data_IF_914911564443
#
_entry.id   IF_914911564443
#
_cell.length_a   1.000
_cell.length_b   1.000
_cell.length_c   1.000
_cell.angle_alpha   90.00
_cell.angle_beta   90.00
_cell.angle_gamma   90.00
#
_symmetry.space_group_name_H-M   'P 1'
#
loop_
_entity.id
_entity.type
_entity.pdbx_description
1 polymer ?
#
# COMPACT_ATOMS: atom_id res chain seq x y z
N UNK A 1 -8.72 29.62 -54.18
CA UNK A 1 -9.58 30.84 -55.02
C UNK A 1 -10.51 30.28 -53.50
N UNK A 2 -10.91 31.13 -53.10
CA UNK A 2 -11.93 32.36 -52.47
C UNK A 2 -13.17 32.44 -52.54
N UNK A 3 -13.88 32.82 -51.33
CA UNK A 3 -13.88 33.58 -49.82
C UNK A 3 -14.60 33.89 -49.22
N UNK A 4 -14.67 33.75 -48.24
CA UNK A 4 -15.63 33.99 -46.74
C UNK A 4 -15.71 35.46 -46.66
N UNK A 5 -16.80 36.36 -45.98
CA UNK A 5 -17.07 36.30 -44.75
C UNK A 5 -18.60 36.15 -43.94
N UNK A 6 -18.80 35.75 -43.17
CA UNK A 6 -18.65 37.01 -41.78
C UNK A 6 -19.87 37.11 -41.03
N UNK A 7 -20.35 37.40 -39.58
CA UNK A 7 -19.56 37.58 -38.55
C UNK A 7 -20.74 37.57 -37.70
N UNK A 8 -21.16 36.84 -36.53
CA UNK A 8 -20.31 37.55 -35.41
C UNK A 8 -21.22 38.19 -33.91
N UNK A 9 -21.16 37.85 -32.74
CA UNK A 9 -21.90 38.85 -31.52
C UNK A 9 -21.71 37.37 -30.59
N UNK A 10 -21.12 36.59 -29.70
CA UNK A 10 -21.12 37.43 -28.47
C UNK A 10 -22.42 38.41 -27.53
N UNK A 11 -22.19 37.83 -26.31
CA UNK A 11 -22.86 38.49 -24.84
C UNK A 11 -22.49 37.86 -23.52
N UNK A 12 -21.08 37.95 -23.02
CA UNK A 12 -21.51 38.20 -21.33
C UNK A 12 -22.11 37.14 -20.31
N UNK A 13 -21.18 36.73 -19.27
CA UNK A 13 -21.66 36.59 -17.90
C UNK A 13 -22.06 37.81 -17.62
N UNK A 14 -22.79 37.21 -16.24
CA UNK A 14 -22.41 37.76 -14.85
C UNK A 14 -22.11 36.74 -13.56
N UNK A 15 -20.93 36.68 -12.99
CA UNK A 15 -20.58 36.58 -11.86
C UNK A 15 -21.55 36.86 -10.69
N UNK A 16 -22.60 35.90 -9.80
CA UNK A 16 -21.86 36.28 -8.32
C UNK A 16 -21.95 35.01 -7.45
N UNK A 17 -20.91 35.12 -6.41
CA UNK A 17 -20.86 34.43 -5.08
C UNK A 17 -22.29 34.49 -4.17
N UNK A 18 -22.33 33.23 -3.55
CA UNK A 18 -22.73 33.44 -2.42
C UNK A 18 -21.61 31.97 -1.04
N UNK A 19 -21.53 32.21 -0.51
CA UNK A 19 -21.17 31.51 0.56
C UNK A 19 -22.29 30.81 1.59
N UNK A 20 -22.06 29.29 2.04
CA UNK A 20 -23.33 28.88 2.77
C UNK A 20 -22.37 27.31 3.51
N UNK A 21 -21.52 28.03 4.05
CA UNK A 21 -21.14 26.75 5.80
C UNK A 21 -22.20 25.52 6.00
N UNK A 22 -21.54 24.92 6.12
CA UNK A 22 -22.58 23.50 6.34
C UNK A 22 -21.77 22.26 6.63
N UNK A 23 -20.83 22.17 7.80
CA UNK A 23 -20.66 21.10 8.71
C UNK A 23 -21.68 20.26 8.85
N UNK A 24 -21.99 19.04 7.57
CA UNK A 24 -22.77 17.94 8.94
C UNK A 24 -21.89 16.66 8.46
N UNK A 25 -21.76 16.19 10.35
CA UNK A 25 -21.19 15.13 10.44
C UNK A 25 -22.24 13.67 10.16
N UNK A 26 -22.09 13.15 9.13
CA UNK A 26 -22.53 11.88 9.05
C UNK A 26 -22.22 11.03 9.43
N UNK A 27 -22.37 10.87 10.90
CA UNK A 27 -21.68 9.05 12.13
C UNK A 27 -22.51 8.31 11.05
N UNK A 28 -21.67 7.73 9.92
CA UNK A 28 -21.80 6.31 9.25
C UNK A 28 -21.79 5.60 10.73
N UNK A 29 -22.51 4.76 11.66
CA UNK A 29 -22.86 3.36 12.14
C UNK A 29 -22.24 2.40 10.98
N UNK A 30 -20.79 1.90 11.09
CA UNK A 30 -20.70 1.01 11.01
C UNK A 30 -21.44 -0.29 11.72
N UNK A 31 -22.96 -0.48 11.04
CA UNK A 31 -23.13 -2.31 11.33
C UNK A 31 -22.34 -3.07 10.66
N UNK A 32 -21.09 -3.43 12.14
CA UNK A 32 -20.68 -5.02 11.61
C UNK A 32 -22.23 -6.09 11.22
N UNK A 33 -22.89 -6.14 9.90
CA UNK A 33 -23.20 -7.17 9.44
C UNK A 33 -21.63 -8.56 9.68
N UNK A 34 -21.89 -8.79 11.08
CA UNK A 34 -21.03 -10.21 10.97
C UNK A 34 -21.96 -11.38 10.46
N UNK A 35 -21.53 -11.96 9.11
CA UNK A 35 -21.83 -12.76 8.76
C UNK A 35 -22.31 -14.10 9.38
N UNK A 36 -23.12 -14.50 10.31
CA UNK A 36 -23.32 -15.25 11.47
C UNK A 36 -23.12 -17.08 10.29
N UNK A 37 -22.96 -16.80 9.23
CA UNK A 37 -23.27 -18.15 8.96
C UNK A 37 -21.74 -18.92 8.66
N UNK A 38 -20.56 -17.64 8.81
CA UNK A 38 -18.88 -17.76 8.39
C UNK A 38 -18.57 -18.24 9.36
N UNK A 39 -18.91 -17.80 11.01
CA UNK A 39 -18.85 -18.02 11.72
C UNK A 39 -19.27 -19.57 12.50
N UNK A 40 -20.25 -19.96 12.28
CA UNK A 40 -20.78 -21.28 12.64
C UNK A 40 -20.05 -22.47 11.61
N UNK A 41 -19.66 -21.84 10.65
CA UNK A 41 -19.10 -22.93 10.13
C UNK A 41 -17.42 -22.87 10.79
N UNK A 42 -16.75 -21.99 11.06
CA UNK A 42 -15.70 -22.04 11.43
C UNK A 42 -15.40 -23.01 12.75
N UNK A 43 -16.61 -22.82 13.56
CA UNK A 43 -16.93 -23.03 14.74
C UNK A 43 -16.98 -24.97 14.33
N UNK A 44 -17.67 -25.68 13.56
CA UNK A 44 -17.78 -26.73 13.32
C UNK A 44 -16.82 -27.48 13.13
N UNK A 45 -15.61 -26.57 11.75
CA UNK A 45 -14.53 -26.93 11.27
C UNK A 45 -13.87 -27.39 12.80
N UNK A 46 -13.42 -26.25 13.52
CA UNK A 46 -12.91 -26.40 14.65
C UNK A 46 -13.00 -27.57 15.58
N UNK A 47 -14.71 -27.62 16.38
CA UNK A 47 -14.89 -28.45 16.79
C UNK A 47 -14.27 -30.19 16.03
N UNK A 48 -14.60 -30.78 14.54
CA UNK A 48 -14.28 -31.12 13.72
C UNK A 48 -12.88 -31.81 13.75
N UNK A 49 -12.03 -30.89 13.70
CA UNK A 49 -10.99 -30.53 14.06
C UNK A 49 -9.98 -31.30 15.35
N UNK A 50 -10.47 -30.53 16.32
CA UNK A 50 -10.50 -31.28 18.17
C UNK A 50 -10.90 -32.39 17.96
N UNK A 51 -11.86 -33.04 17.54
CA UNK A 51 -12.48 -34.55 17.30
C UNK A 51 -11.27 -35.27 16.87
N UNK A 52 -10.94 -34.91 15.62
CA UNK A 52 -10.18 -35.55 14.90
C UNK A 52 -8.68 -35.55 15.42
N UNK A 53 -8.11 -34.32 15.96
CA UNK A 53 -6.62 -34.71 16.94
C UNK A 53 -6.89 -35.20 18.00
N UNK A 54 -7.94 -35.40 19.07
CA UNK A 54 -8.28 -36.36 20.44
C UNK A 54 -7.73 -37.80 19.99
N UNK A 55 -8.99 -38.35 18.63
CA UNK A 55 -8.67 -39.49 18.09
C UNK A 55 -7.17 -40.40 17.57
N UNK A 56 -6.36 -39.09 17.47
CA UNK A 56 -4.86 -39.30 16.74
C UNK A 56 -4.21 -39.54 18.09
N UNK A 57 -4.11 -38.68 18.95
CA UNK A 57 -3.37 -38.77 19.60
C UNK A 57 -3.82 -40.41 20.40
N UNK A 58 -5.06 -40.37 21.08
CA UNK A 58 -5.62 -42.16 21.34
C UNK A 58 -5.10 -42.80 20.76
N UNK A 59 -4.75 -42.71 19.43
CA UNK A 59 -4.16 -44.35 18.26
C UNK A 59 -2.69 -43.68 18.60
N UNK A 60 -2.39 -42.72 18.30
CA UNK A 60 -0.92 -42.79 18.93
C UNK A 60 0.20 -43.53 19.95
N UNK A 61 -1.08 -43.13 20.91
CA UNK A 61 -0.78 -44.20 22.39
C UNK A 61 -1.30 -45.75 22.53
N UNK A 62 -2.49 -45.72 21.30
CA UNK A 62 -2.53 -47.48 21.28
C UNK A 62 -1.55 -48.51 20.62
N UNK A 63 -0.82 -47.87 19.43
CA UNK A 63 0.59 -48.17 18.86
C UNK A 63 1.16 -48.22 19.65
N UNK A 64 2.09 -47.15 20.36
CA UNK A 64 2.96 -47.15 21.35
C UNK A 64 2.67 -48.34 22.54
N UNK A 65 1.66 -48.65 22.87
CA UNK A 65 0.90 -49.46 23.66
C UNK A 65 1.16 -51.30 23.36
N UNK A 66 1.14 -50.92 21.77
CA UNK A 66 0.73 -52.68 21.41
C UNK A 66 2.58 -52.90 20.99
N UNK A 67 3.49 -51.76 20.73
CA UNK A 67 4.79 -51.99 20.27
C UNK A 67 5.50 -52.29 21.26
N UNK A 68 5.44 -51.57 22.63
CA UNK A 68 6.17 -52.35 24.30
C UNK A 68 5.64 -53.81 24.50
N UNK A 69 4.25 -54.08 24.26
CA UNK A 69 3.51 -55.42 24.41
C UNK A 69 4.37 -56.37 23.63
N UNK A 70 4.41 -55.74 22.78
CA UNK A 70 5.66 -56.72 21.12
C UNK A 70 6.54 -56.99 21.66
N UNK A 71 7.46 -55.94 22.27
CA UNK A 71 8.66 -55.88 22.84
C UNK A 71 8.94 -57.25 24.43
N UNK A 72 7.64 -57.11 25.19
CA UNK A 72 7.31 -58.13 25.97
C UNK A 72 7.34 -59.39 25.63
N UNK A 73 6.59 -59.24 25.05
CA UNK A 73 6.21 -61.00 23.99
C UNK A 73 7.26 -61.75 23.32
N UNK A 74 7.87 -60.73 22.83
CA UNK A 74 9.50 -61.57 21.84
C UNK A 74 10.19 -61.90 23.26
N UNK A 75 10.54 -61.26 24.19
CA UNK A 75 11.42 -61.87 25.25
C UNK A 75 10.80 -63.34 26.16
N UNK A 76 9.61 -63.29 26.29
CA UNK A 76 8.74 -64.28 26.47
C UNK A 76 8.55 -65.25 25.43
N UNK A 77 8.89 -65.49 24.06
CA UNK A 77 8.95 -66.16 23.30
C UNK A 77 10.15 -66.68 23.09
N UNK A 78 11.55 -65.97 23.15
CA UNK A 78 12.82 -65.99 23.34
C UNK A 78 13.23 -66.79 24.30
N UNK A 79 12.94 -66.55 25.20
CA UNK A 79 12.44 -67.63 26.46
C UNK A 79 11.68 -68.95 26.46
N UNK A 80 10.66 -68.94 26.01
CA UNK A 80 9.79 -70.21 25.81
C UNK A 80 9.89 -71.17 24.61
N UNK A 81 11.01 -70.79 23.33
CA UNK A 81 11.05 -71.37 22.02
C UNK A 81 12.21 -72.30 22.09
N UNK A 82 11.84 -73.53 22.75
CA UNK A 82 12.18 -74.95 21.45
C UNK A 82 11.24 -74.76 20.15
N UNK A 83 11.07 -75.06 19.24
CA UNK A 83 9.51 -75.87 18.33
C UNK A 83 8.30 -74.40 18.49
N UNK A 84 8.68 -73.93 16.61
CA UNK A 84 7.85 -74.63 15.34
C UNK A 84 8.17 -73.70 14.82
N UNK A 85 7.73 -74.00 13.68
CA UNK A 85 7.60 -73.16 12.39
C UNK A 85 6.09 -73.29 11.96
N UNK A 86 4.92 -72.30 11.77
CA UNK A 86 4.21 -71.77 11.17
C UNK A 86 3.73 -70.78 10.53
N UNK A 87 3.26 -70.42 10.11
CA UNK A 87 2.52 -69.23 9.31
C UNK A 87 3.22 -67.78 9.02
N UNK A 88 4.12 -67.50 8.21
CA UNK A 88 4.21 -66.51 7.33
C UNK A 88 4.49 -64.98 7.35
N UNK A 89 4.01 -64.91 8.49
CA UNK A 89 4.55 -63.50 9.12
C UNK A 89 5.28 -63.22 10.25
N UNK A 90 6.66 -62.76 10.89
CA UNK A 90 6.95 -63.30 11.64
C UNK A 90 6.90 -62.03 12.69
N UNK A 91 6.80 -62.41 14.26
CA UNK A 91 6.00 -61.54 15.41
C UNK A 91 7.13 -60.12 15.03
N UNK A 92 8.17 -60.42 14.29
CA UNK A 92 9.30 -58.96 13.94
C UNK A 92 8.36 -58.43 13.06
N UNK A 93 7.73 -59.15 12.10
CA UNK A 93 7.06 -58.20 10.54
C UNK A 93 5.75 -57.47 11.32
N UNK A 94 5.56 -57.94 12.19
CA UNK A 94 4.42 -57.46 12.81
C UNK A 94 4.28 -56.32 13.94
N UNK A 95 5.42 -56.37 14.35
CA UNK A 95 6.28 -55.51 15.43
C UNK A 95 6.62 -54.44 14.66
N UNK A 96 7.31 -54.42 13.31
CA UNK A 96 7.67 -53.65 13.02
C UNK A 96 6.71 -53.17 11.80
N UNK A 97 5.73 -53.20 11.66
CA UNK A 97 4.13 -52.61 10.92
C UNK A 97 3.80 -52.06 11.57
N UNK A 98 3.49 -51.97 13.22
CA UNK A 98 2.94 -51.01 14.39
C UNK A 98 3.69 -50.01 14.92
N UNK A 99 5.03 -50.38 14.24
CA UNK A 99 6.20 -49.21 14.71
C UNK A 99 6.31 -48.46 13.79
N UNK A 100 5.74 -48.57 12.76
CA UNK A 100 5.70 -47.31 11.43
C UNK A 100 5.03 -46.10 11.62
N UNK A 101 5.15 -44.92 11.26
CA UNK A 101 3.82 -43.72 11.48
C UNK A 101 2.47 -44.28 10.75
N UNK A 102 1.90 -43.76 11.38
CA UNK A 102 0.35 -44.14 10.80
C UNK A 102 0.10 -43.69 9.67
N UNK A 103 0.46 -42.04 8.77
CA UNK A 103 0.31 -42.16 7.58
C UNK A 103 1.43 -43.28 6.90
N UNK A 104 2.25 -43.55 7.13
CA UNK A 104 2.79 -44.63 5.97
C UNK A 104 2.13 -46.09 6.10
N UNK A 105 1.46 -46.16 7.48
CA UNK A 105 0.93 -47.66 7.13
C UNK A 105 -0.26 -47.73 6.81
N UNK A 106 -1.62 -46.77 6.87
CA UNK A 106 -2.61 -46.30 6.30
C UNK A 106 -2.77 -45.98 5.12
N UNK A 107 -1.92 -44.98 4.44
CA UNK A 107 -2.02 -44.65 3.18
C UNK A 107 -1.72 -45.28 2.32
N UNK A 108 -0.63 -46.53 2.60
CA UNK A 108 -0.14 -47.08 1.49
C UNK A 108 -0.73 -48.57 1.65
N UNK A 109 -1.62 -48.90 0.64
CA UNK A 109 -3.01 -50.14 0.48
C UNK A 109 -1.89 -51.97 0.79
N UNK A 110 -0.59 -51.81 0.62
CA UNK A 110 0.00 -52.95 1.08
C UNK A 110 0.39 -53.53 2.66
N UNK A 111 1.04 -52.48 3.37
CA UNK A 111 0.98 -51.82 5.05
C UNK A 111 -0.58 -52.23 5.52
N UNK A 112 -1.60 -51.06 4.95
CA UNK A 112 -3.09 -51.15 5.49
C UNK A 112 -3.28 -53.23 5.35
N UNK A 113 -2.91 -53.96 4.45
CA UNK A 113 -3.63 -54.85 3.94
C UNK A 113 -2.75 -55.92 5.25
N UNK A 114 -1.87 -55.76 5.20
CA UNK A 114 -0.85 -56.71 6.48
C UNK A 114 -1.55 -55.88 7.98
N UNK A 115 -1.78 -54.67 8.03
CA UNK A 115 -2.12 -54.37 9.35
C UNK A 115 -3.46 -55.19 9.81
N UNK A 116 -3.94 -54.94 8.91
CA UNK A 116 -5.73 -55.66 9.01
C UNK A 116 -5.60 -57.06 9.20
N UNK A 117 -5.00 -58.10 8.76
CA UNK A 117 -4.41 -59.43 8.98
C UNK A 117 -3.56 -59.41 10.72
N UNK A 118 -2.92 -58.43 10.54
CA UNK A 118 -1.99 -58.88 11.90
C UNK A 118 -3.25 -57.93 13.14
N UNK A 119 -4.11 -56.79 12.95
CA UNK A 119 -5.29 -56.64 13.49
C UNK A 119 -5.80 -58.07 14.34
N UNK A 120 -6.45 -58.63 12.78
CA UNK A 120 -7.71 -59.69 13.23
C UNK A 120 -6.81 -60.73 13.68
N UNK A 121 -5.69 -61.32 13.73
CA UNK A 121 -5.53 -61.96 14.37
C UNK A 121 -4.69 -61.86 16.05
N UNK A 122 -4.98 -60.25 16.23
CA UNK A 122 -4.93 -59.68 17.66
C UNK A 122 -6.31 -59.63 18.23
N UNK A 123 -7.02 -59.65 17.55
CA UNK A 123 -8.40 -58.86 18.08
C UNK A 123 -9.31 -60.56 18.89
N UNK A 124 -8.72 -61.75 19.04
CA UNK A 124 -9.35 -62.44 19.92
C UNK A 124 -8.15 -62.89 21.00
N UNK A 125 -6.94 -62.23 21.18
CA UNK A 125 -5.87 -62.62 22.03
C UNK A 125 -5.82 -61.75 23.15
N UNK A 126 -7.07 -61.85 24.18
CA UNK A 126 -7.87 -60.90 24.91
C UNK A 126 -6.95 -61.51 26.33
N UNK A 127 -6.25 -62.82 26.70
CA UNK A 127 -5.31 -63.06 27.37
C UNK A 127 -4.34 -62.22 27.28
N UNK A 128 -3.51 -61.86 25.77
CA UNK A 128 -2.02 -61.15 25.65
C UNK A 128 -2.33 -59.59 25.98
N UNK A 129 -3.04 -58.99 25.10
CA UNK A 129 -3.14 -57.38 24.73
C UNK A 129 -4.14 -57.36 26.16
N UNK A 130 -4.46 -57.76 26.72
CA UNK A 130 -5.68 -57.40 28.23
C UNK A 130 -6.64 -56.70 27.19
N UNK A 131 -7.74 -56.53 27.95
CA UNK A 131 -9.34 -56.18 27.76
C UNK A 131 -9.46 -54.63 27.06
N UNK A 132 -8.85 -54.23 27.48
CA UNK A 132 -9.07 -52.55 27.51
C UNK A 132 -8.11 -52.33 25.90
N UNK A 133 -7.20 -52.56 25.77
CA UNK A 133 -6.38 -52.36 24.14
C UNK A 133 -7.03 -53.45 23.76
N UNK A 134 -7.84 -54.78 23.60
CA UNK A 134 -8.33 -55.25 22.51
C UNK A 134 -10.06 -54.96 22.20
N UNK A 135 -10.46 -54.11 23.32
CA UNK A 135 -11.81 -53.62 23.03
C UNK A 135 -11.38 -52.03 21.83
N UNK A 136 -10.56 -51.04 22.28
CA UNK A 136 -9.84 -50.49 21.42
C UNK A 136 -9.24 -50.87 20.47
N UNK A 137 -8.69 -51.65 19.55
CA UNK A 137 -8.06 -52.38 18.53
C UNK A 137 -9.41 -53.05 18.02
N UNK A 138 -10.33 -53.37 18.19
CA UNK A 138 -11.72 -53.81 17.42
C UNK A 138 -12.32 -53.04 17.22
N UNK A 139 -12.30 -51.76 18.13
CA UNK A 139 -12.71 -50.73 17.85
C UNK A 139 -12.22 -49.84 16.89
N UNK A 140 -11.41 -50.02 16.42
CA UNK A 140 -10.25 -48.82 15.31
C UNK A 140 -10.41 -49.85 13.93
N UNK A 141 -10.62 -51.12 14.10
CA UNK A 141 -10.58 -52.26 12.90
C UNK A 141 -12.14 -52.30 12.59
N UNK A 142 -12.65 -52.02 13.22
CA UNK A 142 -13.81 -51.52 12.79
C UNK A 142 -14.20 -50.45 12.19
N UNK A 143 -13.37 -49.77 12.20
CA UNK A 143 -13.44 -48.01 11.50
C UNK A 143 -12.68 -47.66 10.62
N UNK A 144 -11.70 -48.62 10.92
CA UNK A 144 -10.53 -49.03 9.87
C UNK A 144 -10.59 -48.06 8.34
N UNK A 145 -11.58 -48.29 7.37
CA UNK A 145 -11.95 -47.84 6.33
C UNK A 145 -12.34 -46.42 6.30
N UNK A 146 -13.36 -46.11 7.29
CA UNK A 146 -14.04 -44.73 7.47
C UNK A 146 -12.43 -43.47 7.60
N UNK A 147 -11.57 -44.32 9.13
CA UNK A 147 -9.96 -43.29 9.14
C UNK A 147 -9.00 -43.66 7.88
N UNK A 148 -9.28 -44.55 7.49
CA UNK A 148 -8.48 -44.16 6.28
C UNK A 148 -8.99 -43.27 5.09
N UNK A 149 -10.27 -43.54 5.17
CA UNK A 149 -10.84 -42.10 4.24
C UNK A 149 -10.40 -40.90 4.53
N UNK A 150 -10.71 -40.59 5.49
CA UNK A 150 -10.61 -39.54 6.19
C UNK A 150 -9.00 -38.81 6.51
N UNK A 151 -7.90 -39.86 6.32
CA UNK A 151 -6.57 -39.36 6.16
C UNK A 151 -6.12 -39.14 4.73
N UNK A 152 -6.84 -40.15 3.94
CA UNK A 152 -6.88 -39.90 2.36
C UNK A 152 -7.24 -38.06 2.01
N UNK A 153 -8.27 -37.71 2.52
CA UNK A 153 -8.61 -36.40 2.39
C UNK A 153 -8.34 -35.38 2.83
N UNK A 154 -7.22 -35.79 4.42
CA UNK A 154 -6.00 -34.92 5.11
C UNK A 154 -5.33 -34.35 4.35
N UNK A 155 -4.31 -35.60 3.78
CA UNK A 155 -2.96 -35.83 2.52
C UNK A 155 -3.21 -34.92 1.36
N UNK A 156 -4.59 -35.19 1.05
CA UNK A 156 -5.02 -34.43 -0.15
C UNK A 156 -5.44 -32.93 -0.18
N UNK A 157 -5.91 -32.45 0.80
CA UNK A 157 -6.03 -31.31 1.17
C UNK A 157 -4.56 -30.37 1.90
N UNK A 158 -3.99 -31.29 2.34
CA UNK A 158 -2.56 -30.81 2.45
C UNK A 158 -1.47 -30.60 1.42
N UNK A 159 -1.96 -31.22 0.35
CA UNK A 159 -1.46 -31.26 -1.12
C UNK A 159 -1.89 -29.87 -1.81
N UNK A 160 -3.16 -29.78 -1.69
CA UNK A 160 -3.82 -28.43 -2.17
C UNK A 160 -2.82 -27.46 -1.33
N UNK A 161 -3.21 -27.29 -0.06
CA UNK A 161 -2.54 -26.42 1.04
C UNK A 161 -1.23 -25.74 0.12
N UNK A 162 -0.41 -26.51 0.06
CA UNK A 162 1.15 -26.80 -0.13
C UNK A 162 0.82 -25.67 -1.77
N UNK A 163 0.11 -26.23 -2.43
CA UNK A 163 0.56 -26.18 -3.94
C UNK A 163 0.00 -24.50 -3.85
N UNK A 164 -1.39 -23.93 -2.95
CA UNK A 164 -1.73 -22.52 -2.94
C UNK A 164 -0.77 -22.07 -2.40
N UNK A 165 0.01 -22.32 -1.27
CA UNK A 165 1.05 -21.45 0.03
C UNK A 165 2.38 -21.25 -1.60
N UNK A 166 2.26 -22.13 -2.49
CA UNK A 166 3.55 -21.60 -3.74
C UNK A 166 2.79 -21.18 -4.37
N UNK A 167 1.62 -20.91 -4.84
CA UNK A 167 1.42 -19.89 -6.06
C UNK A 167 0.75 -18.71 -5.15
N UNK A 168 0.28 -18.24 -3.82
CA UNK A 168 0.20 -17.28 -3.27
C UNK A 168 2.55 -16.83 -2.88
N UNK A 169 3.08 -17.64 -2.63
CA UNK A 169 4.41 -16.78 -2.26
C UNK A 169 5.04 -15.92 -3.54
N UNK A 170 4.77 -16.75 -4.86
CA UNK A 170 4.81 -16.12 -6.30
C UNK A 170 4.40 -14.81 -6.25
N UNK A 171 2.81 -14.51 -6.23
CA UNK A 171 1.90 -13.10 -5.81
C UNK A 171 2.89 -12.46 -4.75
N UNK A 172 3.13 -13.01 -3.84
CA UNK A 172 3.94 -11.87 -3.00
C UNK A 172 5.51 -11.17 -3.27
N UNK A 173 6.23 -12.17 -3.85
CA UNK A 173 7.22 -11.61 -4.48
C UNK A 173 7.06 -10.56 -5.74
N UNK A 174 5.71 -11.02 -6.49
CA UNK A 174 5.72 -9.80 -7.80
C UNK A 174 5.31 -8.30 -7.06
N UNK A 175 4.30 -8.33 -5.50
CA UNK A 175 3.77 -7.68 -4.75
C UNK A 175 5.08 -6.74 -4.61
N UNK A 176 6.25 -7.19 -3.89
CA UNK A 176 7.52 -6.88 -3.46
C UNK A 176 8.31 -6.24 -4.76
N UNK A 177 8.37 -6.64 -5.60
CA UNK A 177 8.95 -6.08 -6.63
C UNK A 177 8.38 -4.87 -7.56
N UNK A 178 6.75 -4.83 -7.19
CA UNK A 178 6.53 -2.94 -7.85
C UNK A 178 6.40 -2.39 -6.84
N UNK A 179 6.53 -2.82 -5.79
CA UNK A 179 6.69 -1.90 -4.28
C UNK A 179 7.91 -1.33 -4.54
N UNK A 180 9.27 -2.41 -4.47
CA UNK A 180 10.55 -1.77 -4.85
C UNK A 180 10.58 -0.69 -6.17
N UNK A 181 9.99 -1.30 -7.40
CA UNK A 181 9.96 0.00 -8.12
C UNK A 181 9.25 1.10 -7.82
N UNK A 182 8.16 1.12 -7.62
CA UNK A 182 7.49 2.51 -7.02
C UNK A 182 8.16 3.42 -6.06
N UNK A 183 9.02 2.49 -5.02
CA UNK A 183 9.42 3.34 -4.12
C UNK A 183 10.48 4.99 -4.66
N UNK A 184 11.27 4.49 -5.70
CA UNK A 184 12.06 5.96 -6.17
C UNK A 184 11.22 7.09 -6.52
N UNK A 185 10.35 6.55 -7.20
CA UNK A 185 9.26 7.78 -7.74
C UNK A 185 8.17 8.34 -6.40
N UNK A 186 7.85 7.35 -5.64
CA UNK A 186 7.57 8.21 -4.34
C UNK A 186 8.28 8.88 -3.69
N UNK A 187 9.78 9.03 -3.48
CA UNK A 187 10.92 9.28 -2.69
C UNK A 187 11.35 10.58 -3.70
N UNK A 188 11.12 10.87 -4.89
CA UNK A 188 11.02 12.08 -5.88
C UNK A 188 10.00 12.96 -5.59
N UNK A 189 8.68 12.08 -5.60
CA UNK A 189 7.50 12.95 -5.59
C UNK A 189 7.84 13.75 -3.82
N UNK A 190 7.95 13.22 -3.35
CA UNK A 190 8.24 13.46 -1.88
C UNK A 190 9.61 15.15 -1.79
N UNK A 191 10.32 14.57 -2.53
CA UNK A 191 11.35 15.31 -2.80
C UNK A 191 10.81 17.06 -3.54
N UNK A 192 9.94 16.82 -4.36
CA UNK A 192 9.44 17.87 -5.31
C UNK A 192 8.36 18.62 -4.25
N UNK A 193 7.66 17.98 -3.59
CA UNK A 193 6.42 18.52 -2.66
C UNK A 193 7.52 19.94 -1.63
N UNK A 194 8.54 18.73 -1.17
CA UNK A 194 9.13 19.92 0.04
C UNK A 194 10.04 20.91 -0.78
N UNK A 195 9.92 21.23 -1.96
CA UNK A 195 11.23 22.00 -2.77
C UNK A 195 9.53 22.85 -3.04
N UNK A 196 8.72 22.72 -3.47
CA UNK A 196 7.28 23.30 -3.82
C UNK A 196 6.95 24.50 -2.49
N UNK A 197 6.77 23.76 -1.29
CA UNK A 197 6.92 24.07 -0.41
C UNK A 197 7.89 25.82 0.42
N UNK A 198 9.16 24.92 -0.15
CA UNK A 198 10.24 25.84 0.14
C UNK A 198 9.77 27.59 -0.76
N UNK A 199 9.69 27.12 -2.13
CA UNK A 199 9.19 28.00 -3.11
C UNK A 199 8.27 28.80 -2.69
N UNK A 200 7.32 28.61 -2.10
CA UNK A 200 6.22 29.04 -1.51
C UNK A 200 6.56 30.08 -0.39
N UNK A 201 7.16 29.94 0.42
CA UNK A 201 7.58 30.46 1.27
C UNK A 201 8.38 31.42 1.10
N UNK A 202 9.54 31.54 0.04
CA UNK A 202 10.29 31.93 -0.31
C UNK A 202 9.60 33.13 -1.30
N UNK A 203 8.91 32.88 -1.80
CA UNK A 203 7.59 34.00 -2.68
C UNK A 203 7.11 34.57 -1.27
N UNK A 204 6.59 34.21 -0.52
CA UNK A 204 5.90 35.02 0.86
C UNK A 204 6.64 36.11 1.16
N UNK A 205 7.98 35.41 1.51
CA UNK A 205 9.11 36.75 1.90
C UNK A 205 9.40 37.55 0.80
N UNK A 206 9.47 37.20 -0.18
CA UNK A 206 9.76 38.37 -1.29
C UNK A 206 8.23 39.10 -1.26
N UNK A 207 7.12 38.44 -1.42
CA UNK A 207 5.63 39.91 -1.39
C UNK A 207 6.29 40.49 -0.14
N UNK A 208 6.32 39.75 1.08
CA UNK A 208 6.84 40.91 2.21
C UNK A 208 7.51 41.93 2.07
N UNK A 209 8.73 41.94 1.30
CA UNK A 209 9.70 42.89 1.35
C UNK A 209 9.26 43.53 0.23
N UNK A 210 8.85 43.38 -0.92
CA UNK A 210 7.94 44.37 -2.32
C UNK A 210 7.40 44.74 -1.10
N UNK A 211 6.02 44.32 -0.27
CA UNK A 211 5.07 45.30 0.59
C UNK A 211 5.66 46.53 1.51
N UNK A 212 7.08 46.29 2.04
CA UNK A 212 7.77 47.10 2.80
C UNK A 212 8.31 48.24 1.62
N UNK A 213 8.90 47.59 1.09
CA UNK A 213 9.95 48.62 0.46
C UNK A 213 9.21 49.53 -0.75
N UNK A 214 8.01 49.08 -1.08
CA UNK A 214 6.97 49.87 -2.07
C UNK A 214 6.77 51.28 -1.64
N UNK A 215 6.46 51.59 -0.75
CA UNK A 215 5.70 53.31 -0.09
C UNK A 215 7.27 53.90 -0.37
N UNK A 216 8.52 53.66 -0.02
CA UNK A 216 9.60 53.86 0.42
C UNK A 216 9.84 54.04 -1.68
N UNK A 217 9.54 53.16 -2.66
CA UNK A 217 10.02 53.71 -3.74
C UNK A 217 9.08 54.69 -4.26
N UNK A 218 7.93 54.51 -4.32
CA UNK A 218 6.74 55.09 -4.13
C UNK A 218 7.06 57.22 -4.14
N UNK A 219 7.45 57.15 -2.80
CA UNK A 219 7.33 58.29 -2.00
C UNK A 219 8.56 59.43 -2.79
N UNK A 220 10.04 58.53 -3.24
CA UNK A 220 11.01 59.04 -4.15
C UNK A 220 10.97 59.36 -5.35
N UNK A 221 10.27 58.35 -5.96
CA UNK A 221 9.57 58.58 -7.55
C UNK A 221 8.89 60.07 -7.24
N UNK A 222 7.72 60.19 -6.43
CA UNK A 222 6.37 61.23 -6.16
C UNK A 222 7.90 62.60 -5.79
N UNK A 223 8.31 62.89 -5.52
CA UNK A 223 9.45 63.82 -4.73
C UNK A 223 10.15 63.99 -5.67
N UNK A 224 10.91 63.07 -6.59
CA UNK A 224 11.83 63.49 -7.75
C UNK A 224 10.65 63.90 -8.93
N UNK A 225 9.85 63.28 -9.22
CA UNK A 225 8.48 64.04 -10.06
C UNK A 225 7.92 65.19 -9.55
N UNK A 226 8.16 65.64 -8.29
CA UNK A 226 7.33 67.00 -8.06
C UNK A 226 8.70 68.19 -8.42
N UNK A 227 10.02 67.28 -8.01
CA UNK A 227 11.36 68.82 -8.31
C UNK A 227 11.66 68.90 -9.65
N UNK A 228 11.43 67.47 -10.48
CA UNK A 228 11.76 67.82 -11.80
C UNK A 228 10.85 68.81 -12.91
N UNK A 229 9.29 68.57 -11.96
CA UNK A 229 8.09 69.41 -12.49
C UNK A 229 8.57 71.09 -12.40
N UNK A 230 8.90 71.22 -11.11
CA UNK A 230 9.26 72.97 -10.80
C UNK A 230 10.65 73.20 -11.63
N UNK A 231 11.53 72.04 -11.85
CA UNK A 231 12.36 73.13 -12.39
C UNK A 231 12.26 73.45 -14.25
N UNK A 232 11.45 72.22 -14.72
CA UNK A 232 10.71 71.85 -16.23
C UNK A 232 9.98 73.72 -15.68
N UNK A 233 9.36 74.35 -15.11
CA UNK A 233 8.58 75.48 -15.16
C UNK A 233 9.62 76.63 -15.19
N UNK A 234 10.56 76.60 -13.71
CA UNK A 234 11.65 77.45 -13.86
C UNK A 234 12.51 77.73 -14.94
N UNK A 235 12.66 76.48 -16.06
CA UNK A 235 13.36 76.47 -17.67
C UNK A 235 12.41 77.24 -18.59
N UNK A 236 11.40 77.29 -18.09
CA UNK A 236 10.09 77.90 -19.08
C UNK A 236 10.04 79.16 -18.76
N UNK A 237 9.87 79.93 -17.51
CA UNK A 237 10.06 81.34 -17.07
C UNK A 237 11.40 81.63 -17.81
N UNK A 238 12.38 81.05 -17.43
CA UNK A 238 13.96 81.80 -17.65
C UNK A 238 13.98 81.54 -19.45
N UNK A 239 13.62 81.00 -20.09
CA UNK A 239 13.62 81.14 -21.41
C UNK A 239 12.48 81.93 -22.08
N UNK A 240 11.06 82.18 -21.44
CA UNK A 240 10.55 83.51 -21.97
C UNK A 240 10.81 84.86 -21.55
N UNK A 241 11.77 85.30 -20.13
CA UNK A 241 12.35 86.34 -19.93
C UNK A 241 13.40 86.65 -21.05
N UNK A 242 14.27 85.35 -21.10
CA UNK A 242 15.44 85.89 -22.03
C UNK A 242 15.06 85.98 -23.40
N UNK A 243 13.66 85.53 -24.05
CA UNK A 243 12.92 86.08 -25.47
C UNK A 243 12.49 87.52 -25.15
N UNK A 244 11.76 87.99 -24.30
CA UNK A 244 11.53 89.37 -24.04
C UNK A 244 13.01 90.40 -23.63
N UNK A 245 13.77 89.71 -23.69
CA UNK A 245 15.09 90.64 -23.10
C UNK A 245 16.18 90.84 -24.38
N UNK A 246 15.92 89.49 -25.58
CA UNK A 246 16.68 89.37 -26.70
C UNK A 246 15.44 91.02 -27.50
N UNK A 247 14.05 90.59 -27.93
CA UNK A 247 13.31 90.99 -28.59
C UNK A 247 13.82 92.83 -27.88
N UNK A 248 13.85 93.45 -26.61
CA UNK A 248 14.17 94.55 -26.12
C UNK A 248 15.29 95.12 -26.57
N UNK A 249 16.44 94.35 -26.50
CA UNK A 249 17.93 94.48 -26.53
C UNK A 249 18.16 94.70 -28.87
N UNK A 250 16.77 94.00 -29.20
CA UNK A 250 16.85 94.46 -30.61
C UNK A 250 16.38 95.38 -31.15
N UNK A 251 15.15 95.87 -29.82
CA UNK A 251 14.75 97.40 -30.01
C UNK A 251 15.61 98.19 -29.98
N UNK A 252 16.24 98.33 -28.98
CA UNK A 252 17.31 99.22 -28.79
C UNK A 252 18.67 99.23 -29.74
N UNK A 253 18.70 98.28 -30.39
CA UNK A 253 20.22 97.99 -31.62
C UNK A 253 19.15 99.17 -32.89
N UNK A 254 17.73 98.87 -33.10
CA UNK A 254 17.23 99.49 -34.08
C UNK A 254 16.74 100.81 -34.08
N UNK A 255 16.90 101.58 -32.37
CA UNK A 255 16.51 102.94 -32.46
C UNK A 255 17.54 103.87 -33.01
N UNK A 256 19.13 103.63 -32.68
CA UNK A 256 20.18 104.63 -33.13
C UNK A 256 19.89 104.19 -35.01
N UNK A 257 20.04 103.38 -34.95
CA UNK A 257 20.12 103.15 -36.54
C UNK A 257 18.82 104.01 -37.24
N UNK A 258 17.96 104.23 -36.81
CA UNK A 258 16.05 104.96 -37.05
C UNK A 258 17.14 106.62 -37.17
N UNK A 259 17.22 107.10 -36.37
CA UNK A 259 17.57 108.06 -36.15
C UNK A 259 18.67 108.18 -36.60
N UNK A 260 19.90 107.85 -37.04
CA UNK A 260 20.90 108.22 -38.16
C UNK A 260 20.38 108.01 -39.23
N UNK A 261 19.41 106.84 -40.09
CA UNK A 261 18.83 107.45 -40.87
C UNK A 261 18.27 108.63 -41.43
N UNK A 262 17.32 109.13 -40.14
CA UNK A 262 16.92 110.60 -40.31
C UNK A 262 17.91 111.73 -40.43
N UNK A 263 19.13 111.60 -39.86
CA UNK A 263 20.05 112.51 -40.09
C UNK A 263 20.44 112.32 -41.23
N UNK A 264 20.80 111.25 -41.88
CA UNK A 264 21.79 111.05 -42.93
C UNK A 264 20.74 111.58 -44.17
N UNK A 265 19.37 111.25 -44.25
CA UNK A 265 18.12 111.93 -44.93
C UNK A 265 18.37 113.70 -45.08
N UNK A 266 18.82 114.13 -43.60
CA UNK A 266 18.43 115.32 -43.55
C UNK A 266 19.33 116.15 -43.74
N UNK A 267 20.95 115.48 -44.20
CA UNK A 267 22.48 116.37 -44.14
C UNK A 267 22.75 115.91 -46.24
N UNK A 268 21.87 115.09 -46.67
CA UNK A 268 22.08 114.46 -48.39
C UNK A 268 20.99 114.64 -49.43
N UNK A 269 19.92 115.53 -48.77
CA UNK A 269 18.91 115.68 -49.30
C UNK A 269 18.89 117.41 -49.51
#
# INVERSE_FOLDING_TARGET
MAAKPGDSNVSKKPFSTSSGSGMQSSTKREDRVVDKSTESNELQKKSLQTELTKNLEDFYMLLENISKYLDEMEKLFKSASSSSNATTESLADIKRLFNMSVDVVLLNDAFLSKFRNAAERLVDKTSILGQDKNDRLKNFNNAIDSKVNNLRTAAEREKKRAALEKARSVHIGTLETYRSAFQPHRDEMRKMVSKREELKKNLQDYEMLMTKEMPSFQNVYSQQKSSIKTEISGFQENEQLLQQKSQEIDKLRKEPSIDWSGLIIAFYN
#
